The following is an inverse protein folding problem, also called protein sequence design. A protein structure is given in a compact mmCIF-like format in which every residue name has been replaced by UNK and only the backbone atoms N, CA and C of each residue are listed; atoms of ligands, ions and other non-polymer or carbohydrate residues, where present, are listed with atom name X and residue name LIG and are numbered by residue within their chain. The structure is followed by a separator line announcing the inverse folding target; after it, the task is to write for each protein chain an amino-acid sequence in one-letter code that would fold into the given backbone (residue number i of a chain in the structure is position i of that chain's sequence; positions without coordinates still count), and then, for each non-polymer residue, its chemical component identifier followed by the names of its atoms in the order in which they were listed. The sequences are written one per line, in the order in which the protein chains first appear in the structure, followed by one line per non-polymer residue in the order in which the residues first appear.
data_IF_532726713718
#
_entry.id   IF_532726713718
#
_cell.length_a   1.000
_cell.length_b   1.000
_cell.length_c   1.000
_cell.angle_alpha   90.00
_cell.angle_beta   90.00
_cell.angle_gamma   90.00
#
_symmetry.space_group_name_H-M   'P 1'
#
loop_
_entity.id
_entity.type
_entity.pdbx_description
1 polymer ?
#
# COMPACT_ATOMS: atom_id res chain seq x y z
N UNK A 1 16.36 -11.90 2.95
CA UNK A 1 17.26 -10.70 2.81
C UNK A 1 17.41 -10.98 4.59
N UNK A 2 19.00 -11.48 5.04
CA UNK A 2 19.41 -11.74 6.74
C UNK A 2 19.40 -10.08 7.23
N UNK A 3 18.42 -10.59 7.97
CA UNK A 3 18.40 -9.35 9.60
C UNK A 3 19.47 -9.20 10.08
N UNK A 4 20.45 -8.24 10.02
CA UNK A 4 21.98 -8.05 10.12
C UNK A 4 21.70 -7.40 12.18
N UNK A 5 22.96 -8.72 12.64
CA UNK A 5 23.12 -8.45 13.79
C UNK A 5 23.21 -6.72 13.95
N UNK A 6 23.50 -5.54 13.46
CA UNK A 6 23.04 -3.92 13.46
C UNK A 6 21.81 -3.75 13.39
N UNK A 7 20.96 -4.13 12.61
CA UNK A 7 19.51 -4.06 12.55
C UNK A 7 18.78 -4.76 13.98
N UNK A 8 19.45 -5.78 14.05
CA UNK A 8 18.61 -6.45 15.49
C UNK A 8 19.28 -5.62 16.56
N UNK A 9 20.25 -4.75 16.80
CA UNK A 9 20.94 -4.01 18.10
C UNK A 9 20.04 -2.81 18.29
N UNK A 10 19.95 -2.51 16.60
CA UNK A 10 18.88 -1.17 16.54
C UNK A 10 17.48 -1.14 17.14
N UNK A 11 16.87 -2.35 16.83
CA UNK A 11 15.45 -2.39 16.63
C UNK A 11 15.36 -3.03 18.70
N UNK A 12 16.38 -3.54 19.12
CA UNK A 12 15.98 -3.59 20.35
C UNK A 12 16.32 -2.61 21.24
N UNK A 13 17.64 -1.85 21.03
CA UNK A 13 17.77 -0.53 21.78
C UNK A 13 16.47 0.04 21.63
N UNK A 14 15.64 0.54 20.34
CA UNK A 14 14.54 1.30 20.34
C UNK A 14 13.35 0.93 21.43
N UNK A 15 13.43 -1.02 21.46
CA UNK A 15 12.26 -1.18 22.53
C UNK A 15 13.03 -1.06 23.65
N UNK A 16 14.46 -0.74 24.35
CA UNK A 16 14.09 -0.66 25.71
C UNK A 16 14.48 0.54 26.10
N UNK A 17 14.33 1.63 24.89
CA UNK A 17 14.16 2.93 25.05
C UNK A 17 13.08 3.69 25.25
N UNK A 18 12.11 2.69 24.70
CA UNK A 18 10.58 2.99 24.69
C UNK A 18 9.70 2.75 25.90
N UNK A 19 8.66 3.33 26.76
CA UNK A 19 7.88 3.32 27.67
C UNK A 19 7.15 1.88 27.87
N UNK A 20 7.81 0.97 27.24
CA UNK A 20 7.06 -0.49 27.57
C UNK A 20 7.24 -0.67 29.15
N UNK A 21 5.86 -1.76 29.22
CA UNK A 21 5.38 -2.34 30.49
C UNK A 21 6.72 -3.40 31.06
N UNK A 22 6.89 -3.39 32.03
CA UNK A 22 7.87 -4.50 32.59
C UNK A 22 7.47 -6.08 32.34
N UNK A 23 6.03 -6.18 32.03
CA UNK A 23 6.17 -7.65 31.72
C UNK A 23 6.45 -7.76 30.24
N UNK A 24 6.72 -6.66 29.56
CA UNK A 24 7.48 -6.61 27.99
C UNK A 24 8.75 -6.68 28.42
N UNK A 25 9.27 -6.03 29.28
CA UNK A 25 10.67 -6.07 29.46
C UNK A 25 11.27 -7.65 29.41
N UNK A 26 10.36 -8.11 30.76
CA UNK A 26 10.63 -9.35 31.37
C UNK A 26 10.41 -10.68 30.34
N UNK A 27 9.81 -10.34 29.41
CA UNK A 27 9.70 -10.78 28.09
C UNK A 27 10.94 -11.21 26.73
N UNK A 28 11.92 -9.92 27.09
CA UNK A 28 12.81 -9.42 26.58
C UNK A 28 13.94 -10.05 26.92
N UNK A 29 13.64 -10.61 28.24
CA UNK A 29 14.91 -11.06 29.11
C UNK A 29 14.94 -12.37 29.67
N UNK A 30 13.82 -13.09 29.17
CA UNK A 30 14.01 -14.31 29.35
C UNK A 30 13.63 -15.05 28.34
N UNK A 31 13.77 -14.77 26.94
CA UNK A 31 13.61 -15.06 25.64
C UNK A 31 15.11 -15.59 24.91
N UNK A 32 14.68 -17.03 24.84
CA UNK A 32 15.95 -17.63 24.26
C UNK A 32 16.52 -17.29 22.97
N UNK A 33 15.75 -16.86 21.66
CA UNK A 33 15.91 -15.84 20.27
C UNK A 33 15.03 -15.10 20.91
N UNK A 34 15.69 -13.54 20.87
CA UNK A 34 15.15 -12.47 20.73
C UNK A 34 14.97 -11.89 19.19
N UNK A 35 14.07 -12.01 18.53
CA UNK A 35 13.39 -11.63 17.13
C UNK A 35 12.45 -10.07 17.38
N UNK A 36 12.92 -8.88 17.20
CA UNK A 36 12.50 -7.72 17.72
C UNK A 36 11.63 -7.02 16.24
N UNK A 37 12.05 -7.53 15.05
CA UNK A 37 11.32 -7.47 13.51
C UNK A 37 9.79 -7.40 13.91
N UNK A 38 8.84 -6.43 13.54
CA UNK A 38 7.70 -6.34 13.39
C UNK A 38 6.85 -7.23 12.54
N UNK A 39 6.24 -8.11 12.66
CA UNK A 39 5.26 -9.26 12.99
C UNK A 39 5.81 -10.47 13.27
N UNK A 40 6.93 -10.37 14.41
CA UNK A 40 7.77 -11.79 14.89
C UNK A 40 6.60 -11.92 16.01
N UNK A 41 6.97 -13.12 16.49
CA UNK A 41 5.88 -13.69 17.97
C UNK A 41 6.30 -12.93 18.76
N UNK A 42 7.64 -12.60 19.05
CA UNK A 42 8.29 -11.61 19.93
C UNK A 42 7.79 -9.96 20.02
N UNK A 43 7.93 -9.68 18.64
CA UNK A 43 6.69 -8.35 18.20
C UNK A 43 6.13 -8.12 18.91
N UNK A 44 5.10 -9.15 18.33
CA UNK A 44 3.31 -9.47 18.79
C UNK A 44 3.35 -9.58 20.00
N UNK A 45 4.37 -10.64 20.86
CA UNK A 45 3.66 -10.16 22.90
C UNK A 45 3.34 -9.30 23.06
N UNK A 46 4.57 -8.43 23.05
CA UNK A 46 5.41 -7.10 23.05
C UNK A 46 4.17 -6.48 22.72
N UNK A 47 3.23 -6.16 21.24
CA UNK A 47 2.27 -5.45 20.95
C UNK A 47 0.86 -5.48 21.80
N UNK A 48 1.12 -6.96 21.73
CA UNK A 48 -0.76 -7.55 22.70
C UNK A 48 -0.59 -6.34 23.78
N UNK A 49 0.83 -7.17 24.90
CA UNK A 49 1.03 -6.10 25.98
C UNK A 49 0.56 -4.52 26.17
N UNK A 50 1.16 -3.90 24.91
CA UNK A 50 1.48 -2.37 25.33
C UNK A 50 0.53 -1.54 24.51
N UNK A 51 -0.58 -2.57 23.68
CA UNK A 51 -1.85 -1.68 23.11
C UNK A 51 -2.63 -1.54 24.18
N UNK A 52 -2.75 -1.91 25.64
CA UNK A 52 -3.43 -1.63 26.75
C UNK A 52 -2.47 -0.76 27.49
N UNK A 53 -1.16 -0.66 27.40
CA UNK A 53 -0.58 -0.03 28.45
C UNK A 53 -0.29 1.73 27.86
N UNK A 54 -0.14 1.88 26.43
CA UNK A 54 0.52 2.96 25.83
C UNK A 54 -0.78 3.86 24.84
N UNK A 55 -0.14 5.22 24.98
CA UNK A 55 -1.15 5.79 24.35
C UNK A 55 -0.93 5.32 22.70
N UNK A 56 -2.12 5.46 21.58
CA UNK A 56 -1.96 5.05 20.18
C UNK A 56 -0.76 6.29 19.65
N UNK A 57 -0.66 7.22 19.62
CA UNK A 57 0.49 7.96 19.12
C UNK A 57 1.90 7.19 19.96
N UNK A 58 1.92 7.01 20.87
CA UNK A 58 3.45 6.00 21.57
C UNK A 58 3.38 4.38 20.54
N UNK A 59 2.52 4.08 20.58
CA UNK A 59 2.31 2.66 19.89
C UNK A 59 2.59 2.84 18.30
N UNK A 60 2.19 3.78 17.71
CA UNK A 60 3.06 4.35 16.43
C UNK A 60 4.49 4.62 16.63
N UNK A 61 4.76 5.21 17.48
CA UNK A 61 6.14 5.70 17.60
C UNK A 61 7.04 4.31 18.26
N UNK A 62 6.40 3.63 18.57
CA UNK A 62 7.27 2.37 19.26
C UNK A 62 7.76 1.55 16.81
N UNK A 63 6.69 1.27 16.85
CA UNK A 63 6.76 0.35 15.43
C UNK A 63 7.50 1.38 14.40
N UNK A 64 6.86 2.72 14.24
CA UNK A 64 7.91 3.55 13.61
C UNK A 64 9.16 3.66 13.89
N UNK A 65 9.82 3.35 15.64
CA UNK A 65 11.37 3.47 15.36
C UNK A 65 11.77 2.07 15.40
N UNK A 66 11.12 0.78 15.55
CA UNK A 66 11.45 -0.72 15.00
C UNK A 66 11.70 -0.89 13.72
N UNK A 67 10.95 -0.12 13.15
CA UNK A 67 11.58 0.01 11.47
C UNK A 67 12.72 0.87 11.15
N UNK A 68 13.28 1.83 11.99
CA UNK A 68 13.55 2.72 11.71
C UNK A 68 13.18 3.74 10.64
N UNK A 69 12.15 4.45 10.76
CA UNK A 69 11.77 4.79 9.85
C UNK A 69 12.11 6.15 9.83
N UNK A 70 12.73 6.72 8.50
CA UNK A 70 13.49 7.64 8.35
C UNK A 70 12.21 9.08 8.68
N UNK A 71 12.81 10.55 8.59
CA UNK A 71 11.96 11.51 8.59
C UNK A 71 11.58 12.01 7.27
N UNK A 72 12.14 11.51 5.92
CA UNK A 72 11.36 10.99 4.43
C UNK A 72 12.06 10.14 4.09
N UNK A 73 11.22 9.24 3.31
CA UNK A 73 11.81 8.25 2.69
C UNK A 73 12.48 8.97 1.39
N UNK A 74 13.64 8.31 0.99
CA UNK A 74 14.39 8.78 -0.16
C UNK A 74 13.95 8.72 -1.31
N UNK A 75 13.52 6.96 -1.81
CA UNK A 75 12.57 6.30 -3.13
C UNK A 75 14.12 5.49 -3.71
N UNK A 76 15.83 5.20 -2.82
CA UNK A 76 16.45 4.91 -3.12
C UNK A 76 15.81 3.34 -2.88
N UNK A 77 16.00 2.47 -3.85
CA UNK A 77 16.36 0.67 -3.66
C UNK A 77 16.61 0.52 -2.36
N UNK A 78 18.21 0.43 -1.92
CA UNK A 78 19.28 0.36 -0.85
C UNK A 78 18.22 0.71 0.28
N UNK A 79 17.77 1.98 0.57
CA UNK A 79 17.31 2.29 1.64
C UNK A 79 15.87 1.14 1.53
N UNK A 80 14.85 1.04 0.66
CA UNK A 80 13.67 0.60 1.12
C UNK A 80 14.14 -1.01 1.68
N UNK A 81 15.13 -1.42 1.10
CA UNK A 81 15.69 -3.31 1.24
C UNK A 81 15.91 -3.24 2.33
N UNK A 82 16.86 -2.18 2.93
CA UNK A 82 17.21 -2.03 4.56
C UNK A 82 16.23 -1.48 5.47
N UNK A 83 14.89 -0.68 4.93
CA UNK A 83 13.75 -0.70 5.73
C UNK A 83 12.71 -1.64 6.03
N UNK A 84 12.63 -2.74 4.83
CA UNK A 84 11.96 -3.80 4.80
C UNK A 84 12.69 -5.05 5.55
N UNK A 85 14.13 -5.19 6.06
CA UNK A 85 14.66 -6.29 6.16
C UNK A 85 14.04 -6.23 8.35
N UNK A 86 13.52 -5.04 8.52
CA UNK A 86 12.83 -4.96 9.54
C UNK A 86 11.28 -5.52 10.23
N UNK A 87 10.63 -5.79 8.77
CA UNK A 87 9.99 -6.90 8.96
C UNK A 87 9.84 -8.32 9.17
N UNK A 88 9.36 -8.93 9.88
CA UNK A 88 9.61 -10.38 9.66
C UNK A 88 9.20 -10.94 8.63
N UNK A 89 9.70 -11.82 7.91
CA UNK A 89 9.36 -12.84 6.30
C UNK A 89 7.81 -13.23 6.17
N UNK A 90 7.32 -13.85 7.54
CA UNK A 90 5.77 -14.31 7.64
C UNK A 90 4.94 -13.24 7.87
N UNK A 91 5.27 -11.90 8.35
CA UNK A 91 4.20 -11.36 8.20
C UNK A 91 3.30 -10.49 7.08
N UNK A 92 2.02 -11.74 7.17
CA UNK A 92 1.00 -11.63 5.63
C UNK A 92 0.01 -10.70 5.66
N UNK A 93 -0.24 -9.68 4.65
CA UNK A 93 -0.54 -9.04 4.36
C UNK A 93 -2.22 -8.70 5.07
N UNK A 94 -3.14 -10.10 5.26
CA UNK A 94 -4.29 -10.17 5.78
C UNK A 94 -3.77 -10.71 6.96
N UNK A 95 -2.75 -10.44 7.94
CA UNK A 95 -2.11 -10.66 9.33
C UNK A 95 -3.15 -9.72 10.26
N UNK A 96 -4.01 -10.13 11.35
CA UNK A 96 -4.87 -9.22 12.19
C UNK A 96 -3.91 -7.72 12.84
N UNK A 97 -2.60 -7.99 12.92
CA UNK A 97 -1.74 -6.64 13.39
C UNK A 97 -2.02 -5.35 12.14
N UNK A 98 -2.38 -5.64 10.95
CA UNK A 98 -2.36 -4.33 10.45
C UNK A 98 -3.56 -3.90 10.49
N UNK A 99 -4.75 -4.69 10.72
CA UNK A 99 -6.01 -3.92 11.28
C UNK A 99 -5.82 -3.22 12.43
N UNK A 100 -5.05 -3.92 13.12
CA UNK A 100 -5.09 -3.47 14.75
C UNK A 100 -3.83 -1.46 14.70
N UNK A 101 -3.01 -1.79 14.00
CA UNK A 101 -1.90 -0.87 13.77
C UNK A 101 -3.27 0.03 13.41
N UNK A 102 -3.89 0.08 11.86
CA UNK A 102 -4.79 0.94 11.62
C UNK A 102 -5.75 1.85 12.15
N UNK A 103 -6.45 1.21 13.31
CA UNK A 103 -7.42 1.22 14.33
C UNK A 103 -6.05 2.55 15.47
N UNK A 104 -5.39 2.04 15.57
CA UNK A 104 -4.35 2.76 16.54
C UNK A 104 -3.81 4.43 15.75
N UNK A 105 -4.02 4.11 14.47
CA UNK A 105 -3.71 5.29 13.92
C UNK A 105 -4.77 6.17 13.40
N UNK A 106 -6.38 5.13 13.54
CA UNK A 106 -7.27 6.04 13.62
C UNK A 106 -7.85 6.72 14.67
N UNK A 107 -7.51 5.97 15.85
CA UNK A 107 -7.30 7.00 17.53
C UNK A 107 -6.67 8.06 17.49
N UNK A 108 -5.41 7.73 16.96
CA UNK A 108 -4.33 8.77 16.98
C UNK A 108 -4.38 10.24 16.55
N UNK A 109 -5.13 9.88 15.42
CA UNK A 109 -5.61 11.11 14.42
C UNK A 109 -7.14 11.09 13.96
N UNK A 110 -7.80 11.92 15.10
CA UNK A 110 -9.22 12.54 14.90
C UNK A 110 -9.79 13.04 13.26
N UNK A 111 -11.05 13.13 13.05
CA UNK A 111 -10.45 13.79 11.80
C UNK A 111 -9.72 14.29 11.17
N UNK A 112 -9.14 15.60 10.33
CA UNK A 112 -8.09 15.73 9.50
C UNK A 112 -6.74 15.41 10.09
N UNK A 113 -6.70 15.15 11.49
CA UNK A 113 -5.13 15.84 11.88
C UNK A 113 -3.86 14.90 11.48
N UNK A 114 -4.32 13.68 10.59
CA UNK A 114 -3.51 13.21 10.15
C UNK A 114 -2.48 14.28 9.26
N UNK A 115 -3.59 15.46 8.45
CA UNK A 115 -2.90 16.22 7.65
C UNK A 115 -2.63 17.29 8.08
N UNK A 116 -2.41 17.33 8.84
CA UNK A 116 -1.75 18.38 9.69
C UNK A 116 -0.15 18.32 9.50
N UNK A 117 0.78 19.26 8.91
CA UNK A 117 2.06 19.16 8.35
C UNK A 117 3.46 19.03 9.73
N UNK A 118 3.61 18.02 10.62
CA UNK A 118 4.66 17.72 11.09
C UNK A 118 5.86 16.47 10.90
N UNK A 119 6.65 16.65 11.52
CA UNK A 119 7.88 15.59 11.35
C UNK A 119 6.95 14.37 11.43
N UNK A 120 6.12 14.18 12.35
CA UNK A 120 5.59 13.10 12.41
C UNK A 120 4.80 12.38 11.87
N UNK A 121 3.71 13.12 11.60
CA UNK A 121 2.38 12.78 10.79
C UNK A 121 3.01 12.77 9.13
N UNK A 122 4.29 13.10 8.69
CA UNK A 122 4.64 12.90 7.48
C UNK A 122 5.24 11.32 7.70
N UNK A 123 5.91 11.25 8.29
CA UNK A 123 6.26 9.51 9.00
C UNK A 123 5.32 8.75 8.92
N UNK A 124 4.22 9.06 9.42
CA UNK A 124 3.01 8.19 9.47
C UNK A 124 2.49 7.93 8.56
N UNK A 125 2.21 8.70 7.28
CA UNK A 125 1.50 8.99 6.18
C UNK A 125 2.67 8.32 5.49
N UNK A 126 4.07 8.32 4.92
CA UNK A 126 5.14 7.68 4.51
C UNK A 126 4.85 6.51 4.67
N UNK A 127 4.95 5.83 6.03
CA UNK A 127 4.67 4.16 6.42
C UNK A 127 3.77 3.34 5.89
N UNK A 128 2.54 3.80 5.08
CA UNK A 128 2.19 3.53 4.09
C UNK A 128 2.76 2.77 3.25
N UNK A 129 3.69 3.44 2.26
CA UNK A 129 4.03 3.16 1.19
C UNK A 129 5.23 1.98 1.87
N UNK A 130 5.72 1.89 2.42
CA UNK A 130 6.85 0.82 3.55
C UNK A 130 5.91 -0.62 3.65
N UNK A 131 4.86 -0.16 3.92
CA UNK A 131 3.95 -1.46 4.50
C UNK A 131 3.29 -1.95 3.18
N UNK A 132 2.97 -0.87 1.99
CA UNK A 132 2.51 -1.48 0.86
C UNK A 132 3.65 -2.47 0.13
N UNK A 133 4.69 -2.10 0.27
CA UNK A 133 6.25 -2.37 -0.15
C UNK A 133 6.38 -3.73 0.05
N UNK A 134 6.14 -4.03 1.98
CA UNK A 134 6.49 -5.51 2.71
C UNK A 134 5.46 -6.19 1.97
N UNK A 135 3.89 -5.70 1.92
CA UNK A 135 3.25 -6.60 1.45
C UNK A 135 3.17 -7.42 0.32
N UNK A 136 3.84 -6.20 -1.08
CA UNK A 136 4.33 -6.61 -2.40
C UNK A 136 5.62 -8.24 -1.88
N UNK A 137 6.27 -7.63 -1.28
CA UNK A 137 7.51 -8.50 -0.80
C UNK A 137 7.67 -9.54 -0.27
N UNK A 138 6.00 -9.84 0.70
CA UNK A 138 5.74 -10.84 1.32
C UNK A 138 5.11 -12.28 -0.01
N UNK A 139 4.53 -11.42 -0.66
CA UNK A 139 3.77 -12.30 -1.55
C UNK A 139 4.81 -12.72 -3.12
N UNK A 140 5.49 -11.88 -3.23
CA UNK A 140 7.03 -12.09 -4.23
C UNK A 140 7.83 -13.07 -3.45
N UNK A 141 8.06 -13.39 -2.19
CA UNK A 141 9.02 -14.67 -1.28
C UNK A 141 8.19 -15.82 -1.41
N UNK A 142 6.66 -15.52 -0.65
CA UNK A 142 6.13 -17.24 -0.18
C UNK A 142 5.77 -17.71 -1.54
N UNK A 143 5.21 -16.86 -3.09
CA UNK A 143 4.49 -17.02 -3.76
C UNK A 143 4.68 -17.00 -5.26
N UNK A 144 5.92 -16.23 -5.18
CA UNK A 144 6.40 -15.50 -6.67
C UNK A 144 7.65 -16.37 -7.30
N UNK A 145 7.82 -17.84 -6.68
CA UNK A 145 9.01 -18.55 -7.42
C UNK A 145 7.93 -19.18 -8.97
N UNK A 146 8.87 -18.48 -10.57
CA UNK A 146 8.61 -18.61 -11.43
C UNK A 146 7.35 -18.05 -11.76
N UNK A 147 6.67 -16.89 -11.04
CA UNK A 147 5.84 -16.01 -11.49
C UNK A 147 5.47 -14.88 -11.46
N UNK A 148 4.70 -14.18 -12.21
CA UNK A 148 4.50 -12.94 -12.12
C UNK A 148 4.02 -12.42 -10.89
N UNK A 149 4.32 -11.07 -10.64
CA UNK A 149 3.24 -10.36 -9.42
C UNK A 149 2.28 -10.53 -9.56
N UNK A 150 1.89 -10.73 -10.52
CA UNK A 150 -0.35 -11.14 -10.85
C UNK A 150 -0.30 -12.26 -10.44
N UNK A 151 0.14 -13.35 -10.69
CA UNK A 151 0.23 -14.56 -10.78
C UNK A 151 0.28 -15.26 -9.26
N UNK A 152 1.50 -14.49 -8.42
CA UNK A 152 1.61 -15.02 -7.27
C UNK A 152 0.60 -14.19 -6.46
N UNK A 153 -0.02 -12.81 -6.85
CA UNK A 153 -1.10 -12.62 -5.96
C UNK A 153 -2.28 -13.10 -6.06
N UNK A 154 -2.45 -13.83 -7.30
CA UNK A 154 -3.59 -14.62 -7.70
C UNK A 154 -3.97 -16.35 -7.30
N UNK A 155 -2.44 -16.43 -6.96
CA UNK A 155 -2.21 -18.03 -6.14
C UNK A 155 -2.78 -17.25 -4.48
N UNK A 156 -2.03 -16.53 -4.14
CA UNK A 156 -2.33 -16.24 -2.87
C UNK A 156 -3.74 -15.70 -2.47
N UNK A 157 -4.87 -15.00 -3.33
CA UNK A 157 -5.98 -15.17 -3.10
C UNK A 157 -6.74 -16.37 -3.72
N UNK A 158 -6.03 -17.62 -4.48
CA UNK A 158 -6.85 -18.20 -4.56
C UNK A 158 -7.59 -19.63 -3.75
N UNK A 159 -7.70 -19.23 -2.24
CA UNK A 159 -8.11 -20.14 -1.19
C UNK A 159 -9.07 -18.83 -0.28
N UNK A 160 -9.26 -17.56 -0.80
CA UNK A 160 -9.70 -16.66 -0.22
C UNK A 160 -11.28 -16.26 -0.80
N UNK A 161 -12.13 -15.74 -0.35
CA UNK A 161 -13.59 -15.68 -0.90
C UNK A 161 -13.87 -14.44 -1.25
N UNK A 162 -14.01 -13.89 -2.73
CA UNK A 162 -13.94 -12.54 -3.00
C UNK A 162 -15.48 -12.22 -2.91
N UNK A 163 -16.29 -12.59 -1.50
CA UNK A 163 -17.81 -12.00 -1.68
C UNK A 163 -18.41 -12.87 -2.58
N UNK A 164 -19.40 -13.90 -1.98
CA UNK A 164 -20.21 -14.14 -2.71
C UNK A 164 -21.62 -13.76 -2.17
N UNK A 165 -23.06 -13.68 -3.00
CA UNK A 165 -24.28 -13.33 -2.50
C UNK A 165 -24.57 -13.89 -0.76
N UNK A 166 -24.32 -14.75 -0.75
CA UNK A 166 -24.49 -16.12 0.77
C UNK A 166 -23.64 -15.65 1.86
N UNK A 167 -21.96 -15.26 1.51
CA UNK A 167 -21.65 -15.07 2.37
C UNK A 167 -21.12 -13.26 2.50
N UNK A 168 -21.80 -12.67 3.65
CA UNK A 168 -21.79 -11.27 4.39
C UNK A 168 -20.16 -10.79 4.25
N UNK A 169 -19.05 -11.52 4.67
CA UNK A 169 -18.10 -11.12 4.22
C UNK A 169 -16.72 -11.49 3.06
N UNK A 170 -16.31 -10.86 2.04
CA UNK A 170 -15.14 -10.65 1.43
C UNK A 170 -13.95 -10.49 1.71
N UNK A 171 -13.19 -11.46 1.63
CA UNK A 171 -11.28 -11.24 2.35
C UNK A 171 -11.18 -10.39 1.10
N UNK A 172 -11.13 -10.28 -0.28
CA UNK A 172 -10.58 -9.24 -0.97
C UNK A 172 -11.94 -9.07 -1.71
N UNK A 173 -11.72 -7.68 -2.64
CA UNK A 173 -12.28 -7.09 -3.62
C UNK A 173 -11.61 -6.15 -4.93
N UNK A 174 -12.39 -6.76 -5.74
CA UNK A 174 -12.07 -5.74 -6.90
C UNK A 174 -12.81 -5.33 -7.83
N UNK A 175 -13.90 -4.67 -6.81
CA UNK A 175 -14.65 -3.48 -7.34
C UNK A 175 -14.18 -2.16 -7.32
N UNK A 176 -13.40 -2.04 -6.41
CA UNK A 176 -12.83 -0.78 -6.08
C UNK A 176 -12.36 -0.08 -7.17
N UNK A 177 -12.42 0.84 -7.74
CA UNK A 177 -12.02 1.88 -8.83
C UNK A 177 -10.64 2.34 -9.05
N UNK A 178 -10.31 1.29 -9.86
CA UNK A 178 -8.14 1.85 -10.12
C UNK A 178 -8.31 2.79 -10.93
N UNK A 179 -9.63 4.33 -10.99
CA UNK A 179 -9.23 5.25 -12.17
C UNK A 179 -7.72 6.32 -11.50
N UNK A 180 -7.51 6.39 -10.42
CA UNK A 180 -6.31 6.68 -9.73
C UNK A 180 -4.72 6.73 -10.09
N UNK A 181 -4.95 5.12 -10.21
CA UNK A 181 -3.81 4.35 -10.74
C UNK A 181 -3.53 4.15 -12.36
N UNK A 182 -4.42 5.17 -13.01
CA UNK A 182 -4.19 5.51 -14.25
C UNK A 182 -3.43 6.36 -15.08
N UNK A 183 -2.42 6.83 -14.56
CA UNK A 183 -2.07 8.18 -14.53
C UNK A 183 -1.41 8.34 -16.08
N UNK A 184 -1.82 9.29 -17.26
CA UNK A 184 -0.68 9.74 -18.32
C UNK A 184 0.08 11.38 -17.71
N UNK A 185 1.35 11.18 -18.56
CA UNK A 185 2.22 12.41 -18.41
C UNK A 185 1.40 13.14 -19.64
N UNK A 186 1.09 14.21 -19.00
CA UNK A 186 1.07 15.67 -20.13
C UNK A 186 2.25 16.20 -20.63
N UNK A 187 2.78 16.25 -21.85
CA UNK A 187 3.88 16.55 -22.67
C UNK A 187 3.57 17.35 -23.95
N UNK A 188 3.26 18.68 -23.78
CA UNK A 188 2.51 19.45 -24.59
C UNK A 188 1.20 19.33 -24.91
N UNK A 189 0.99 19.26 -25.99
CA UNK A 189 -0.10 18.10 -26.26
C UNK A 189 -0.69 16.92 -25.98
N UNK A 190 0.42 16.26 -26.04
CA UNK A 190 -0.25 14.85 -26.31
C UNK A 190 0.03 14.71 -24.39
N UNK A 191 -0.74 12.87 -24.17
CA UNK A 191 -0.81 12.37 -23.41
C UNK A 191 0.07 10.94 -23.42
N UNK A 192 0.63 10.86 -22.84
CA UNK A 192 2.07 10.03 -22.66
C UNK A 192 1.56 8.99 -21.43
N UNK A 193 1.83 7.46 -21.57
CA UNK A 193 1.48 6.78 -20.99
C UNK A 193 3.14 6.40 -19.90
N UNK A 194 3.03 6.46 -18.64
CA UNK A 194 4.53 6.39 -17.58
C UNK A 194 5.47 5.29 -18.46
N UNK A 195 6.62 5.78 -18.62
CA UNK A 195 7.08 5.11 -19.63
C UNK A 195 6.82 4.78 -20.79
N UNK A 196 5.80 5.75 -21.57
CA UNK A 196 5.46 4.94 -22.58
C UNK A 196 5.51 3.69 -23.01
N UNK A 197 4.96 2.75 -21.47
CA UNK A 197 4.75 1.79 -21.62
C UNK A 197 2.87 1.81 -21.67
N UNK A 198 2.54 1.22 -22.21
CA UNK A 198 0.84 0.78 -22.18
C UNK A 198 0.11 -0.08 -21.22
N UNK A 199 -0.20 0.49 -20.25
CA UNK A 199 -0.89 -0.21 -19.01
C UNK A 199 -1.95 0.22 -18.73
N UNK A 200 -3.04 -0.68 -17.94
CA UNK A 200 -4.08 -0.30 -17.80
C UNK A 200 -4.28 -1.02 -16.51
N UNK A 201 -3.70 -0.13 -15.04
CA UNK A 201 -3.82 -0.93 -13.87
C UNK A 201 -4.96 -1.05 -13.33
N UNK A 202 -4.91 -2.35 -12.54
CA UNK A 202 -6.17 -2.69 -11.59
C UNK A 202 -5.97 -2.55 -10.06
N UNK A 203 -6.74 -2.62 -9.60
CA UNK A 203 -6.78 -2.79 -8.19
C UNK A 203 -7.24 -3.80 -7.70
N UNK A 204 -6.80 -4.26 -6.10
CA UNK A 204 -7.10 -5.54 -5.58
C UNK A 204 -6.66 -4.81 -4.20
N UNK A 205 -8.01 -4.87 -3.56
CA UNK A 205 -8.34 -4.68 -2.15
C UNK A 205 -8.19 -5.71 -0.53
N UNK A 206 -7.66 -5.95 -0.02
CA UNK A 206 -7.74 -6.86 1.21
C UNK A 206 -8.09 -6.22 2.07
N UNK A 207 -8.93 -6.76 2.63
CA UNK A 207 -10.10 -6.40 3.78
C UNK A 207 -9.98 -4.21 4.08
N UNK A 208 -9.99 -3.78 2.91
CA UNK A 208 -10.12 -2.18 2.92
C UNK A 208 -8.88 -1.65 3.15
N UNK A 209 -7.87 -2.47 3.79
CA UNK A 209 -6.05 -1.91 4.31
C UNK A 209 -4.89 -2.43 3.70
N UNK A 210 -5.03 -3.44 2.77
CA UNK A 210 -4.03 -3.77 2.22
C UNK A 210 -4.29 -4.04 0.71
N UNK A 211 -3.77 -2.77 -0.10
CA UNK A 211 -3.87 -2.28 -1.78
C UNK A 211 -2.98 -2.56 -2.44
N UNK A 212 -2.98 -3.70 -3.75
CA UNK A 212 -2.34 -3.95 -4.57
C UNK A 212 -2.90 -3.44 -6.38
N UNK A 213 -1.48 -2.73 -6.28
CA UNK A 213 -1.97 -1.96 -7.71
C UNK A 213 -1.11 -3.00 -9.12
N UNK A 214 -1.65 -3.65 -9.66
CA UNK A 214 -1.03 -4.62 -10.70
C UNK A 214 -1.11 -3.74 -12.06
N UNK A 215 -0.40 -3.80 -12.81
CA UNK A 215 0.26 -3.34 -14.31
C UNK A 215 -0.52 -4.31 -15.28
N UNK A 216 -0.50 -3.76 -16.60
CA UNK A 216 -0.94 -4.59 -17.19
C UNK A 216 0.19 -5.98 -17.92
N UNK A 217 1.59 -5.38 -17.68
CA UNK A 217 2.80 -7.08 -17.58
C UNK A 217 2.42 -7.85 -16.51
N UNK A 218 1.70 -7.24 -15.20
CA UNK A 218 1.62 -8.45 -14.43
C UNK A 218 2.40 -7.84 -13.33
N UNK A 219 3.34 -6.75 -13.01
CA UNK A 219 3.94 -6.28 -11.80
C UNK A 219 3.33 -5.23 -11.00
N UNK A 220 3.51 -5.63 -9.95
CA UNK A 220 3.17 -4.74 -8.47
C UNK A 220 3.87 -3.50 -8.96
N UNK A 221 2.90 -2.13 -8.24
CA UNK A 221 3.22 -0.91 -8.70
C UNK A 221 3.01 -0.38 -7.23
N UNK A 222 4.59 -0.20 -6.63
CA UNK A 222 4.55 0.58 -5.34
C UNK A 222 5.52 2.05 -5.50
N UNK A 223 5.47 2.76 -4.96
CA UNK A 223 5.77 3.84 -4.60
C UNK A 223 7.44 3.91 -4.35
N UNK A 224 7.54 2.67 -3.24
CA UNK A 224 8.68 2.39 -3.29
C UNK A 224 8.47 0.66 -2.86
N UNK A 225 9.88 0.10 -3.95
CA UNK A 225 9.62 -1.04 -4.08
C UNK A 225 10.88 -1.97 -3.77
N UNK A 226 10.83 -2.92 -2.73
CA UNK A 226 12.25 -3.81 -2.66
C UNK A 226 12.55 -4.91 -3.57
N UNK A 227 12.68 -4.39 -4.82
CA UNK A 227 12.75 -5.14 -6.12
C UNK A 227 13.36 -4.20 -6.99
N UNK A 228 12.90 -3.47 -7.37
CA UNK A 228 12.77 -2.64 -8.50
C UNK A 228 12.26 -1.45 -8.15
N UNK A 229 12.98 -0.08 -8.83
CA UNK A 229 12.37 0.89 -8.75
C UNK A 229 12.22 1.36 -10.28
N UNK A 230 10.59 2.10 -10.39
CA UNK A 230 10.39 2.76 -11.87
C UNK A 230 9.27 3.97 -11.80
N UNK A 231 9.30 4.32 -12.64
CA UNK A 231 8.09 5.94 -12.91
C UNK A 231 6.62 5.52 -12.96
N UNK A 232 6.29 3.97 -13.15
CA UNK A 232 4.68 3.23 -13.24
C UNK A 232 4.60 3.07 -11.49
N UNK A 233 5.56 2.49 -11.28
CA UNK A 233 5.34 2.53 -9.76
C UNK A 233 5.26 3.98 -8.68
N UNK A 234 6.03 4.85 -9.09
CA UNK A 234 6.14 6.10 -8.38
C UNK A 234 5.02 6.94 -8.31
N UNK A 235 4.14 6.80 -9.77
CA UNK A 235 3.44 7.53 -10.21
C UNK A 235 1.86 6.81 -9.68
N UNK A 236 1.61 5.48 -10.27
CA UNK A 236 0.46 4.66 -9.87
C UNK A 236 0.44 4.04 -8.98
N UNK A 237 1.71 3.85 -7.96
CA UNK A 237 2.20 2.73 -6.54
C UNK A 237 0.66 2.99 -5.74
N UNK A 238 0.90 1.51 -4.88
CA UNK A 238 -0.19 1.37 -4.12
C UNK A 238 0.03 1.71 -2.60
N UNK A 239 -0.77 1.84 -1.87
CA UNK A 239 -0.55 2.49 -0.69
C UNK A 239 -1.55 1.28 0.22
N UNK A 240 -1.09 1.22 1.63
CA UNK A 240 -2.03 1.01 2.77
C UNK A 240 -2.90 2.01 3.34
N UNK A 241 -4.35 1.37 3.21
CA UNK A 241 -5.13 2.28 4.21
C UNK A 241 -5.18 2.47 5.33
N UNK A 242 -5.18 3.15 6.37
CA UNK A 242 -5.30 3.31 7.47
C UNK A 242 -7.16 3.49 7.93
N UNK A 243 -7.75 4.43 6.68
CA UNK A 243 -9.07 4.73 7.45
C UNK A 243 -9.80 3.38 6.77
N UNK A 244 -11.08 3.54 7.85
CA UNK A 244 -12.30 2.62 6.61
C UNK A 244 -12.45 3.28 6.09
N UNK A 245 -13.63 2.26 5.41
CA UNK A 245 -14.72 2.44 4.32
C UNK A 245 -15.29 4.01 4.33
N UNK A 246 -15.32 4.50 3.45
CA UNK A 246 -16.46 6.24 3.86
C UNK A 246 -15.49 7.59 3.79
N UNK A 247 -15.77 7.99 5.03
CA UNK A 247 -15.39 9.29 5.69
C UNK A 247 -13.53 9.62 6.30
N UNK A 248 -13.49 8.31 6.92
CA UNK A 248 -12.41 7.96 7.69
C UNK A 248 -10.83 7.71 6.48
N UNK A 249 -11.67 7.40 5.53
CA UNK A 249 -10.82 6.86 4.43
C UNK A 249 -10.30 8.40 3.37
N UNK A 250 -11.21 9.40 3.50
CA UNK A 250 -10.36 10.64 2.95
C UNK A 250 -10.00 11.03 3.77
N UNK A 251 -10.26 11.37 5.06
CA UNK A 251 -9.73 12.24 5.93
C UNK A 251 -8.06 11.29 6.38
N UNK A 252 -7.59 9.85 6.09
CA UNK A 252 -5.95 9.37 6.66
C UNK A 252 -5.80 9.09 5.65
N UNK A 253 -6.48 9.00 4.47
CA UNK A 253 -5.52 7.82 3.36
C UNK A 253 -5.64 9.23 2.19
N UNK A 254 -6.54 9.90 1.76
CA UNK A 254 -6.44 10.95 0.44
C UNK A 254 -5.78 12.55 0.77
N UNK A 255 -6.82 12.60 2.17
CA UNK A 255 -6.42 14.25 2.14
C UNK A 255 -4.77 14.58 2.71
N UNK A 256 -4.02 13.54 3.20
CA UNK A 256 -2.73 13.92 3.17
C UNK A 256 -2.05 13.69 2.17
N UNK A 257 -2.23 13.03 0.74
CA UNK A 257 -1.67 13.06 -0.18
C UNK A 257 -1.23 14.03 -0.69
N UNK A 258 0.25 14.20 -1.11
CA UNK A 258 1.01 15.49 -1.63
C UNK A 258 1.60 16.76 -0.43
N UNK A 259 0.24 17.12 0.55
CA UNK A 259 0.98 17.70 1.57
C UNK A 259 2.43 16.61 2.42
N UNK A 260 2.31 15.44 2.56
CA UNK A 260 2.81 14.57 2.99
C UNK A 260 3.65 13.79 2.38
N UNK A 261 3.56 13.48 1.24
CA UNK A 261 4.53 12.44 0.18
C UNK A 261 5.97 12.86 0.01
N UNK A 262 6.49 12.04 -0.02
CA UNK A 262 7.74 12.24 0.02
C UNK A 262 8.31 13.20 -1.26
N UNK A 263 9.10 13.78 -1.14
CA UNK A 263 9.95 15.18 -2.09
C UNK A 263 10.94 14.47 -3.56
N UNK A 264 10.82 13.07 -3.44
CA UNK A 264 11.37 12.25 -4.70
C UNK A 264 10.12 12.08 -5.51
N UNK A 265 8.49 11.38 -4.58
CA UNK A 265 7.38 11.24 -5.57
C UNK A 265 6.77 12.26 -6.07
N UNK A 266 6.77 13.28 -5.49
CA UNK A 266 6.51 14.86 -5.57
C UNK A 266 6.83 15.51 -6.97
N UNK A 267 8.28 15.25 -7.08
CA UNK A 267 9.21 15.39 -8.55
C UNK A 267 8.68 14.61 -9.42
N UNK A 268 8.39 13.75 -9.33
CA UNK A 268 7.74 12.23 -10.61
C UNK A 268 6.75 12.42 -10.61
N UNK A 269 6.00 12.42 -10.18
CA UNK A 269 4.77 12.62 -10.12
C UNK A 269 4.09 14.12 -10.86
N UNK A 270 4.94 15.11 -11.26
CA UNK A 270 4.93 16.66 -11.70
C UNK A 270 4.39 16.01 -13.15
N UNK A 271 3.35 16.86 -13.22
CA UNK A 271 2.62 16.36 -15.15
C UNK A 271 2.17 15.48 -15.14
N UNK A 272 1.90 14.62 -14.32
CA UNK A 272 1.28 13.60 -14.48
C UNK A 272 -0.50 13.46 -14.19
N UNK A 273 -1.30 13.50 -14.90
CA UNK A 273 -2.56 12.99 -14.10
C UNK A 273 -3.85 12.11 -14.56
N UNK A 274 -4.52 11.76 -13.86
CA UNK A 274 -5.52 10.33 -13.86
C UNK A 274 -6.37 11.03 -14.28
N UNK A 275 -7.39 10.02 -14.83
CA UNK A 275 -8.70 10.11 -15.67
C UNK A 275 -9.76 10.57 -14.49
N UNK A 276 -10.74 11.94 -15.20
CA UNK A 276 -12.01 12.20 -14.80
C UNK A 276 -12.64 11.47 -14.34
N UNK A 277 -13.25 11.28 -12.86
CA UNK A 277 -14.66 10.43 -13.00
C UNK A 277 -15.94 11.45 -13.41
N UNK A 278 -16.06 12.00 -15.01
CA UNK A 278 -17.26 12.50 -15.74
C UNK A 278 -17.32 11.65 -16.06
N UNK A 279 -19.30 11.51 -15.94
CA UNK A 279 -20.20 10.64 -17.14
C UNK A 279 -20.79 11.55 -17.90
N UNK A 280 -21.26 10.78 -18.88
CA UNK A 280 -22.11 11.66 -20.23
C UNK A 280 -23.50 10.92 -19.98
N UNK A 281 -24.72 11.71 -19.75
CA UNK A 281 -25.96 11.60 -19.54
C UNK A 281 -26.68 11.81 -21.28
N UNK A 282 -27.34 10.94 -21.68
CA UNK A 282 -27.96 11.15 -22.76
C UNK A 282 -27.47 11.44 -23.81
N UNK A 283 -26.75 11.82 -24.35
CA UNK A 283 -25.78 11.76 -24.99
C UNK A 283 -25.24 13.09 -25.17
N UNK A 284 -25.63 14.06 -24.20
CA UNK A 284 -24.90 15.20 -23.44
C UNK A 284 -23.13 15.24 -23.12
N UNK A 285 -21.99 15.84 -23.54
CA UNK A 285 -20.93 15.64 -23.30
C UNK A 285 -20.27 16.28 -22.66
N UNK A 286 -20.50 16.53 -21.07
CA UNK A 286 -19.98 17.99 -20.07
C UNK A 286 -18.53 18.51 -21.12
N UNK A 287 -18.44 20.03 -20.49
CA UNK A 287 -16.95 20.17 -20.32
C UNK A 287 -16.16 19.29 -19.88
N UNK A 288 -14.74 19.43 -20.40
CA UNK A 288 -13.64 18.30 -19.67
C UNK A 288 -13.67 16.51 -20.20
N UNK A 289 -15.04 16.21 -20.59
CA UNK A 289 -15.53 14.97 -21.07
C UNK A 289 -14.03 13.55 -21.88
N UNK A 290 -13.43 14.98 -22.47
CA UNK A 290 -12.31 14.33 -23.08
C UNK A 290 -11.22 14.00 -22.29
N UNK A 291 -11.04 14.26 -20.93
CA UNK A 291 -9.93 13.53 -19.72
C UNK A 291 -10.95 12.55 -19.28
N UNK A 292 -12.38 12.47 -19.88
CA UNK A 292 -13.02 11.04 -18.63
C UNK A 292 -12.43 9.95 -18.80
N UNK A 293 -12.60 9.09 -17.44
CA UNK A 293 -12.47 7.74 -17.57
C UNK A 293 -13.39 6.75 -18.63
N UNK A 294 -14.47 7.29 -18.30
CA UNK A 294 -15.72 6.69 -19.41
C UNK A 294 -15.82 6.62 -20.85
N UNK A 295 -14.71 8.02 -21.09
CA UNK A 295 -14.86 8.42 -23.05
C UNK A 295 -13.91 7.20 -24.10
N UNK A 296 -14.76 6.40 -24.45
CA UNK A 296 -14.25 5.66 -25.81
C UNK A 296 -13.68 6.50 -26.75
N UNK A 297 -12.89 8.04 -26.57
CA UNK A 297 -12.30 8.86 -27.95
C UNK A 297 -11.56 10.22 -27.05
N UNK A 298 -11.86 9.53 -25.50
CA UNK A 298 -10.88 10.99 -24.64
C UNK A 298 -9.42 10.37 -24.54
N UNK A 299 -9.02 11.36 -24.29
CA UNK A 299 -6.73 11.31 -24.17
C UNK A 299 -6.79 9.90 -23.20
N UNK A 300 -7.82 9.53 -22.34
CA UNK A 300 -7.33 8.33 -21.69
C UNK A 300 -8.01 6.48 -22.34
N UNK A 301 -8.74 7.02 -23.71
CA UNK A 301 -8.58 5.68 -24.37
C UNK A 301 -7.61 5.40 -25.08
N UNK A 302 -8.01 3.98 -25.75
CA UNK A 302 -7.16 3.21 -26.53
C UNK A 302 -7.63 1.99 -27.25
N UNK A 303 -7.26 2.00 -27.95
CA UNK A 303 -8.00 1.29 -29.09
C UNK A 303 -10.00 0.82 -29.10
N UNK A 304 -10.52 2.24 -29.19
CA UNK A 304 -11.77 2.74 -29.37
C UNK A 304 -12.29 1.77 -27.83
N UNK A 305 -12.15 1.67 -26.74
CA UNK A 305 -11.93 1.17 -26.16
C UNK A 305 -11.84 2.55 -24.37
N UNK A 306 -12.85 3.03 -23.84
CA UNK A 306 -12.37 3.86 -22.61
C UNK A 306 -11.40 3.35 -21.63
N UNK A 307 -10.79 3.78 -20.56
CA UNK A 307 -9.61 3.42 -19.48
C UNK A 307 -10.72 2.18 -18.97
N UNK A 308 -11.83 3.09 -18.76
CA UNK A 308 -12.62 1.84 -17.70
C UNK A 308 -12.98 0.60 -18.49
N UNK A 309 -12.98 0.61 -19.93
CA UNK A 309 -13.28 -0.91 -19.87
C UNK A 309 -12.42 -1.30 -20.30
N UNK A 310 -11.08 -1.23 -20.37
CA UNK A 310 -9.23 -1.58 -20.16
C UNK A 310 -9.33 -2.27 -19.09
N UNK A 311 -9.15 -1.61 -17.98
CA UNK A 311 -9.47 -1.85 -16.57
C UNK A 311 -10.15 -3.20 -16.61
N UNK A 312 -11.74 -2.92 -16.66
CA UNK A 312 -12.88 -4.07 -16.30
C UNK A 312 -12.37 -5.03 -17.73
N UNK A 313 -11.49 -5.24 -18.56
CA UNK A 313 -10.61 -6.89 -19.47
C UNK A 313 -9.60 -7.25 -18.73
N UNK A 314 -8.89 -6.11 -18.31
CA UNK A 314 -7.62 -6.46 -17.23
C UNK A 314 -8.19 -7.67 -16.08
N UNK A 315 -9.23 -6.80 -15.09
CA UNK A 315 -9.92 -7.32 -14.30
C UNK A 315 -10.57 -8.64 -14.43
N UNK A 316 -10.91 -8.81 -15.26
CA UNK A 316 -11.46 -10.20 -15.79
C UNK A 316 -10.44 -11.24 -16.01
N UNK A 317 -8.81 -10.78 -16.54
CA UNK A 317 -8.25 -11.64 -16.68
C UNK A 317 -7.91 -12.18 -15.58
N UNK A 318 -7.52 -11.46 -14.75
CA UNK A 318 -7.08 -11.42 -12.92
C UNK A 318 -7.73 -12.51 -12.45
N UNK A 319 -9.45 -12.07 -12.51
CA UNK A 319 -10.41 -13.19 -11.82
C UNK A 319 -10.25 -14.34 -12.52
N UNK A 320 -10.13 -14.79 -14.08
CA UNK A 320 -10.06 -15.89 -14.48
C UNK A 320 -8.38 -16.50 -13.90
N UNK A 321 -7.63 -15.44 -13.87
CA UNK A 321 -6.05 -16.39 -12.98
C UNK A 321 -6.75 -16.95 -11.94
N UNK A 322 -7.38 -16.28 -10.78
CA UNK A 322 -8.08 -16.97 -9.40
C UNK A 322 -8.55 -18.02 -9.45
N UNK A 323 -9.41 -17.96 -10.70
CA UNK A 323 -10.58 -19.12 -11.04
C UNK A 323 -9.91 -20.27 -11.12
N UNK A 324 -8.76 -20.41 -11.83
CA UNK A 324 -7.94 -20.98 -12.32
C UNK A 324 -6.85 -22.01 -11.28
N UNK A 325 -6.52 -21.30 -10.59
CA UNK A 325 -5.78 -21.71 -9.37
C UNK A 325 -7.19 -22.38 -7.84
N UNK A 326 -8.52 -21.63 -7.97
CA UNK A 326 -9.72 -22.81 -6.72
C UNK A 326 -10.34 -23.77 -6.83
#
# INVERSE_FOLDING_TARGET
MVFTSYQRYMALKAIFNSPISQKSLDLLQSGQMIDPRVGSSLFNAIWENEKHNLSPIQLIKLVLTIVQMPSELSGELSETRSLLANFHPDLAPDHSFWLDFSEQVNLAFPGKALSEKSPFTKKVHQFRYLISSQQAEYIRSHYGNDKTDAQALAYYLSGKTSGHFWRKRSDYSLKDSARLHNKLLKRGEAFLFPEEIVSFNIKVLLHFHSEFIISSTGDFLNEIDGQKSNIMGIVNGASFNYGTPGKRHWDLDVDPVRPLDPTFRNKVTKGYYSPKNIESKWFQKPQGYELSYFNKRGVYSYQDKSAEKQVSLEMRKFRKMIRKLS
#
